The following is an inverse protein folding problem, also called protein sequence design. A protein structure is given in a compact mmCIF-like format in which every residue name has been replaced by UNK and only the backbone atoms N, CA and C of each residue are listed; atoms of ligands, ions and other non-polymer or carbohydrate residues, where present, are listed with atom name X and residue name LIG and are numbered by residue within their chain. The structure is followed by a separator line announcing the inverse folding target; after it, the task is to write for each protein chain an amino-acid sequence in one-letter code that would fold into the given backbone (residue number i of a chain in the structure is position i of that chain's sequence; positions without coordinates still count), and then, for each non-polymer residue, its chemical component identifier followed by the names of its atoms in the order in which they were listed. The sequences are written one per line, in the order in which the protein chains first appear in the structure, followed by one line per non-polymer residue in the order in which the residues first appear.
data_IF_111015897991
#
_entry.id   IF_111015897991
#
_cell.length_a   1.000
_cell.length_b   1.000
_cell.length_c   1.000
_cell.angle_alpha   90.00
_cell.angle_beta   90.00
_cell.angle_gamma   90.00
#
_symmetry.space_group_name_H-M   'P 1'
#
loop_
_entity.id
_entity.type
_entity.pdbx_description
1 polymer ?
#
# COMPACT_ATOMS: atom_id res chain seq x y z
N UNK A 1 -20.50 4.23 -18.35
CA UNK A 1 -19.74 3.22 -19.43
C UNK A 1 -18.21 4.21 -18.72
N UNK A 2 -17.25 3.40 -17.98
CA UNK A 2 -16.36 4.15 -17.63
C UNK A 2 -15.30 3.63 -18.59
N UNK A 3 -14.32 4.50 -19.10
CA UNK A 3 -12.75 4.17 -20.12
C UNK A 3 -12.05 4.65 -19.14
N UNK A 4 -10.74 3.60 -18.94
CA UNK A 4 -9.55 3.84 -17.95
C UNK A 4 -8.88 3.79 -19.26
N UNK A 5 -7.71 4.73 -19.48
CA UNK A 5 -6.58 4.55 -20.93
C UNK A 5 -5.31 4.79 -19.94
N UNK A 6 -4.20 4.40 -20.27
CA UNK A 6 -3.38 4.38 -20.22
C UNK A 6 -2.14 3.73 -21.42
N UNK A 7 -1.28 5.28 -22.23
CA UNK A 7 -0.70 4.97 -23.26
C UNK A 7 -1.95 4.28 -24.03
N UNK A 8 -1.82 3.40 -24.84
CA UNK A 8 -2.01 2.33 -25.88
C UNK A 8 -3.21 1.79 -25.68
N UNK A 9 -3.14 1.11 -23.89
CA UNK A 9 -3.86 0.36 -23.52
C UNK A 9 -5.41 0.95 -22.90
N UNK A 10 -6.48 0.30 -23.21
CA UNK A 10 -7.64 1.18 -22.57
C UNK A 10 -8.88 -0.03 -21.69
N UNK A 11 -9.18 0.06 -20.51
CA UNK A 11 -10.20 -0.87 -20.03
C UNK A 11 -11.78 -0.09 -20.10
N UNK A 12 -12.40 -0.69 -20.31
CA UNK A 12 -14.02 -0.14 -20.71
C UNK A 12 -14.79 -1.27 -19.63
N UNK A 13 -15.49 -0.42 -19.06
CA UNK A 13 -16.37 -0.99 -17.84
C UNK A 13 -17.74 -0.22 -18.29
N UNK A 14 -18.81 -1.24 -18.47
CA UNK A 14 -20.39 -0.82 -18.50
C UNK A 14 -21.22 -2.07 -18.01
N UNK A 15 -22.17 -1.55 -17.80
CA UNK A 15 -23.32 -2.38 -17.27
C UNK A 15 -24.05 -2.52 -18.43
N UNK A 16 -23.76 -2.36 -19.89
CA UNK A 16 -24.19 -2.66 -21.12
C UNK A 16 -23.35 -3.03 -22.05
N UNK A 17 -23.12 -4.45 -22.49
CA UNK A 17 -21.91 -4.91 -23.70
C UNK A 17 -23.01 -3.70 -25.29
N UNK A 18 -24.01 -3.71 -25.31
CA UNK A 18 -24.57 -3.08 -26.54
C UNK A 18 -23.60 -1.67 -26.28
N UNK A 19 -23.45 -0.85 -25.34
CA UNK A 19 -22.97 0.88 -25.22
C UNK A 19 -21.54 0.22 -25.62
N UNK A 20 -20.50 -0.48 -24.79
CA UNK A 20 -19.08 -0.72 -25.24
C UNK A 20 -19.05 -0.83 -26.96
N UNK A 21 -19.83 -1.72 -26.91
CA UNK A 21 -19.68 -2.33 -28.70
C UNK A 21 -20.22 -1.08 -29.55
N UNK A 22 -20.99 -0.23 -29.07
CA UNK A 22 -21.40 0.90 -29.79
C UNK A 22 -20.30 1.59 -29.72
N UNK A 23 -20.05 2.15 -28.43
CA UNK A 23 -18.62 2.98 -28.38
C UNK A 23 -17.16 2.44 -29.49
N UNK A 24 -16.81 1.40 -28.90
CA UNK A 24 -15.04 0.64 -29.67
C UNK A 24 -16.16 0.93 -31.55
N UNK A 25 -17.34 0.47 -31.70
CA UNK A 25 -17.37 0.80 -33.33
C UNK A 25 -17.28 2.34 -33.93
N UNK A 26 -17.50 3.22 -33.10
CA UNK A 26 -17.81 4.81 -33.28
C UNK A 26 -16.22 4.70 -33.02
N UNK A 27 -15.02 4.89 -32.76
CA UNK A 27 -14.06 4.95 -32.97
C UNK A 27 -13.37 4.70 -33.79
N UNK A 28 -13.53 2.91 -34.09
CA UNK A 28 -13.20 2.30 -35.69
C UNK A 28 -13.85 2.87 -36.67
N UNK A 29 -14.86 3.59 -36.59
CA UNK A 29 -15.35 3.78 -37.91
C UNK A 29 -15.73 5.47 -38.02
N UNK A 30 -14.98 5.91 -37.17
CA UNK A 30 -14.80 7.58 -37.09
C UNK A 30 -13.98 8.20 -38.05
N UNK A 31 -13.65 9.36 -38.12
CA UNK A 31 -12.76 10.61 -38.64
C UNK A 31 -11.68 9.85 -38.96
N UNK A 32 -10.97 9.64 -37.59
CA UNK A 32 -9.66 9.05 -37.26
C UNK A 32 -9.30 7.90 -37.47
N UNK A 33 -10.18 6.88 -37.56
CA UNK A 33 -10.17 5.54 -38.03
C UNK A 33 -8.81 4.76 -37.35
N UNK A 34 -9.30 4.78 -35.66
CA UNK A 34 -8.34 4.38 -35.05
C UNK A 34 -7.98 2.31 -34.98
N UNK A 35 -6.91 2.15 -35.06
CA UNK A 35 -6.80 0.87 -35.11
C UNK A 35 -6.97 0.31 -33.65
N UNK A 36 -7.65 -0.74 -33.48
CA UNK A 36 -8.51 -0.98 -32.17
C UNK A 36 -8.38 -2.28 -32.44
N UNK A 37 -7.66 -2.85 -31.00
CA UNK A 37 -7.60 -4.66 -30.89
C UNK A 37 -8.70 -4.94 -29.51
N UNK A 38 -9.74 -6.23 -29.85
CA UNK A 38 -10.63 -6.41 -28.89
C UNK A 38 -9.73 -7.06 -28.20
N UNK A 39 -9.41 -7.17 -26.78
CA UNK A 39 -8.68 -8.48 -26.02
C UNK A 39 -9.76 -9.10 -25.33
N UNK A 40 -10.93 -8.86 -25.47
CA UNK A 40 -11.96 -9.78 -25.27
C UNK A 40 -12.20 -9.07 -23.57
N UNK A 41 -12.97 -10.20 -22.79
CA UNK A 41 -12.95 -10.09 -21.02
C UNK A 41 -11.12 -9.85 -20.48
N UNK A 42 -11.19 -9.17 -19.09
CA UNK A 42 -9.93 -8.47 -18.95
C UNK A 42 -9.65 -9.53 -18.05
N UNK A 43 -8.00 -10.08 -18.49
CA UNK A 43 -7.50 -11.01 -17.63
C UNK A 43 -6.12 -11.00 -17.35
N UNK A 44 -5.78 -9.31 -17.98
CA UNK A 44 -4.45 -8.74 -17.49
C UNK A 44 -4.59 -7.27 -18.35
N UNK A 45 -3.84 -6.32 -17.03
CA UNK A 45 -3.73 -5.17 -17.58
C UNK A 45 -2.11 -4.79 -16.60
N UNK A 46 -1.33 -3.83 -17.69
CA UNK A 46 -0.48 -3.57 -17.03
C UNK A 46 0.73 -4.42 -16.45
N UNK A 47 0.35 -5.27 -16.95
CA UNK A 47 1.40 -6.93 -16.24
C UNK A 47 1.08 -7.23 -14.53
N UNK A 48 -0.24 -6.89 -14.84
CA UNK A 48 -1.05 -7.33 -13.50
C UNK A 48 -2.16 -8.52 -14.34
N UNK A 49 -1.66 -9.82 -13.67
CA UNK A 49 -3.21 -10.84 -13.99
C UNK A 49 -4.44 -10.25 -12.96
N UNK A 50 -5.41 -10.70 -13.94
CA UNK A 50 -6.62 -10.83 -13.02
C UNK A 50 -7.31 -12.22 -12.87
N UNK A 51 -7.59 -12.19 -11.98
CA UNK A 51 -8.25 -13.84 -12.12
C UNK A 51 -9.16 -13.49 -11.23
N UNK A 52 -10.63 -14.39 -12.04
CA UNK A 52 -11.67 -14.83 -11.34
C UNK A 52 -11.74 -15.75 -10.65
N UNK A 53 -11.94 -16.08 -9.03
CA UNK A 53 -11.96 -17.18 -8.33
C UNK A 53 -13.67 -17.68 -7.99
N UNK A 54 -14.20 -16.66 -8.14
CA UNK A 54 -16.10 -16.79 -8.01
C UNK A 54 -16.72 -15.71 -8.09
N UNK A 55 -17.76 -15.94 -8.91
CA UNK A 55 -18.76 -14.20 -8.99
C UNK A 55 -18.29 -13.13 -7.98
N UNK A 56 -18.00 -12.20 -8.25
CA UNK A 56 -17.48 -11.15 -7.68
C UNK A 56 -16.01 -10.95 -6.44
N UNK A 57 -15.60 -12.37 -6.79
CA UNK A 57 -14.36 -12.27 -6.19
C UNK A 57 -13.18 -12.39 -7.10
N UNK A 58 -12.17 -11.86 -7.11
CA UNK A 58 -10.83 -11.69 -8.58
C UNK A 58 -9.82 -11.59 -7.26
N UNK A 59 -8.66 -12.57 -7.97
CA UNK A 59 -7.55 -12.12 -7.27
C UNK A 59 -6.41 -11.25 -8.68
N UNK A 60 -6.16 -10.51 -7.79
CA UNK A 60 -4.57 -9.67 -8.81
C UNK A 60 -3.68 -9.55 -8.49
N UNK A 61 -2.44 -10.40 -9.46
CA UNK A 61 -1.11 -10.86 -8.90
C UNK A 61 -0.36 -10.43 -10.32
N UNK A 62 0.88 -10.66 -9.91
CA UNK A 62 1.86 -10.18 -10.85
C UNK A 62 3.44 -11.36 -10.92
N UNK A 63 3.02 -12.91 -10.83
CA UNK A 63 3.96 -13.91 -10.83
C UNK A 63 4.97 -13.88 -11.89
N UNK A 64 4.81 -13.04 -12.83
CA UNK A 64 5.90 -12.98 -14.11
C UNK A 64 7.03 -11.95 -13.18
N UNK A 65 6.75 -10.66 -12.43
CA UNK A 65 7.43 -10.17 -12.30
C UNK A 65 8.37 -11.00 -10.97
N UNK A 66 7.53 -11.26 -10.02
CA UNK A 66 8.00 -11.88 -9.37
C UNK A 66 9.49 -13.09 -9.63
N UNK A 67 9.05 -13.64 -10.90
CA UNK A 67 9.67 -14.80 -11.23
C UNK A 67 11.19 -13.79 -11.64
N UNK A 68 10.84 -12.61 -12.75
CA UNK A 68 11.96 -11.58 -12.78
C UNK A 68 13.04 -11.30 -11.85
N UNK A 69 12.25 -11.16 -10.92
CA UNK A 69 13.00 -10.59 -9.62
C UNK A 69 13.96 -11.41 -8.98
N UNK A 70 13.55 -12.79 -8.87
CA UNK A 70 13.60 -14.01 -8.20
C UNK A 70 14.99 -14.55 -9.25
N UNK A 71 14.63 -14.31 -10.70
CA UNK A 71 15.60 -14.96 -11.11
C UNK A 71 16.89 -14.00 -11.55
N UNK A 72 16.99 -12.43 -11.12
CA UNK A 72 18.14 -11.84 -11.04
C UNK A 72 18.52 -11.82 -9.75
N UNK A 73 17.75 -12.23 -8.75
CA UNK A 73 18.67 -12.43 -7.33
C UNK A 73 19.31 -13.79 -7.23
N UNK A 74 19.04 -14.70 -8.43
CA UNK A 74 19.82 -15.97 -8.17
C UNK A 74 18.86 -16.69 -7.47
N UNK A 75 17.15 -16.75 -7.16
CA UNK A 75 16.92 -17.88 -6.68
C UNK A 75 15.52 -18.64 -7.40
N UNK A 76 16.47 -18.59 -8.91
CA UNK A 76 15.44 -19.21 -9.85
C UNK A 76 14.94 -21.04 -9.76
N UNK A 77 14.01 -21.46 -10.13
CA UNK A 77 13.90 -22.46 -9.60
C UNK A 77 15.13 -23.87 -9.86
N UNK A 78 15.90 -23.77 -10.76
CA UNK A 78 16.67 -24.69 -11.07
C UNK A 78 17.68 -24.99 -9.87
N UNK A 79 18.00 -24.17 -9.38
CA UNK A 79 19.32 -23.85 -8.30
C UNK A 79 19.27 -24.18 -6.75
N UNK A 80 18.01 -23.49 -6.88
CA UNK A 80 17.05 -23.20 -5.23
C UNK A 80 16.25 -23.94 -4.79
N UNK A 81 17.02 -24.63 -3.49
CA UNK A 81 15.93 -25.08 -2.88
C UNK A 81 15.04 -24.18 -1.87
N UNK A 82 14.10 -23.96 -2.47
CA UNK A 82 12.70 -23.13 -2.25
C UNK A 82 12.50 -23.52 -0.61
N UNK A 83 12.42 -24.95 -0.29
CA UNK A 83 12.09 -25.75 0.64
C UNK A 83 13.13 -24.98 1.92
N UNK A 84 14.53 -25.80 2.01
CA UNK A 84 15.24 -25.16 3.00
C UNK A 84 15.73 -23.71 3.26
N UNK A 85 15.28 -22.97 2.35
CA UNK A 85 15.26 -21.60 2.62
C UNK A 85 14.35 -20.36 2.70
N UNK A 86 13.03 -21.10 2.54
CA UNK A 86 12.09 -20.15 2.68
C UNK A 86 12.26 -19.12 3.82
N UNK A 87 11.65 -17.77 3.60
CA UNK A 87 11.28 -16.29 4.88
C UNK A 87 9.50 -16.30 4.49
N UNK A 88 9.04 -16.67 6.10
CA UNK A 88 7.94 -16.41 5.92
C UNK A 88 7.68 -14.56 6.65
N UNK A 89 8.32 -14.11 6.54
CA UNK A 89 7.82 -12.51 6.95
C UNK A 89 9.09 -11.68 6.33
N UNK A 90 8.80 -10.33 5.18
CA UNK A 90 9.09 -10.06 4.14
C UNK A 90 10.58 -8.73 4.97
N UNK A 91 10.49 -8.54 6.06
CA UNK A 91 11.12 -7.85 6.72
C UNK A 91 12.08 -8.92 7.96
N UNK A 92 13.15 -8.29 8.35
CA UNK A 92 14.16 -8.82 9.17
C UNK A 92 14.08 -7.62 10.16
N UNK A 93 14.70 -8.34 11.61
CA UNK A 93 15.80 -6.99 12.75
C UNK A 93 16.70 -7.49 12.53
N UNK A 94 17.53 -6.87 12.73
CA UNK A 94 17.47 -4.82 13.47
C UNK A 94 16.85 -4.32 12.00
N UNK A 95 16.35 -3.60 12.22
CA UNK A 95 16.03 -2.57 10.85
C UNK A 95 17.43 -1.74 10.01
N UNK A 96 17.15 -1.42 8.61
CA UNK A 96 18.50 -1.52 7.97
C UNK A 96 18.63 0.46 8.27
N UNK A 97 20.06 0.81 8.10
CA UNK A 97 20.64 1.45 8.39
C UNK A 97 21.32 1.58 7.11
N UNK A 98 22.12 2.97 7.70
CA UNK A 98 23.12 3.63 6.46
C UNK A 98 24.34 2.63 6.38
N UNK A 99 24.93 1.80 7.36
CA UNK A 99 25.64 0.78 7.35
C UNK A 99 27.10 1.36 7.05
N UNK A 100 27.49 2.65 7.44
CA UNK A 100 28.61 3.03 6.71
C UNK A 100 30.50 2.47 6.96
N UNK A 101 30.02 1.85 7.97
CA UNK A 101 31.45 0.89 7.77
C UNK A 101 31.03 -0.87 7.33
N UNK A 102 30.04 -1.00 6.51
CA UNK A 102 29.54 -1.96 6.30
C UNK A 102 29.96 -2.39 4.93
N UNK A 103 30.35 -3.64 4.63
CA UNK A 103 31.34 -4.35 3.76
C UNK A 103 30.57 -4.09 2.33
N UNK A 104 31.19 -3.70 1.10
CA UNK A 104 30.95 -3.80 -0.27
C UNK A 104 29.65 -4.56 -0.30
N UNK A 105 29.07 -4.85 -1.36
CA UNK A 105 28.18 -5.88 -2.00
C UNK A 105 28.74 -6.79 -2.71
N UNK A 106 28.57 -7.69 -2.51
CA UNK A 106 29.52 -9.23 -3.22
C UNK A 106 28.69 -9.71 -4.80
N UNK A 107 27.18 -9.31 -5.15
CA UNK A 107 26.56 -9.47 -6.08
C UNK A 107 26.69 -8.15 -7.21
N UNK A 108 26.64 -9.13 -8.50
CA UNK A 108 26.64 -7.76 -9.13
C UNK A 108 25.76 -7.04 -9.98
N UNK A 109 24.56 -8.02 -9.48
CA UNK A 109 23.17 -7.26 -10.21
C UNK A 109 22.98 -5.62 -9.90
N UNK A 110 22.17 -5.06 -10.44
CA UNK A 110 22.00 -3.83 -10.71
C UNK A 110 20.68 -3.66 -9.20
N UNK A 111 21.08 -2.64 -8.06
CA UNK A 111 20.27 -2.43 -6.84
C UNK A 111 19.23 -1.68 -7.22
N UNK A 112 19.11 -0.58 -7.70
CA UNK A 112 18.12 0.19 -8.39
C UNK A 112 17.27 -0.23 -8.87
N UNK A 113 17.41 -1.44 -10.51
CA UNK A 113 16.37 -2.13 -11.10
C UNK A 113 16.23 -2.99 -10.04
N UNK A 114 16.28 -3.60 -9.32
CA UNK A 114 15.46 -4.60 -8.34
C UNK A 114 14.10 -3.65 -7.23
N UNK A 115 14.62 -2.42 -6.56
CA UNK A 115 14.03 -1.73 -6.30
C UNK A 115 12.94 -1.41 -7.01
N UNK A 116 12.78 -0.71 -8.15
CA UNK A 116 12.06 -0.25 -8.91
C UNK A 116 11.13 -1.21 -9.55
N UNK A 117 11.21 -2.70 -9.46
CA UNK A 117 10.73 -3.96 -9.89
C UNK A 117 9.81 -3.85 -8.47
N UNK A 118 10.32 -4.08 -7.20
CA UNK A 118 9.95 -4.26 -5.64
C UNK A 118 8.71 -2.96 -5.67
N UNK A 119 9.24 -1.61 -5.83
CA UNK A 119 8.28 -0.18 -6.02
C UNK A 119 7.13 -1.19 -6.71
N UNK A 120 7.07 -1.17 -7.89
CA UNK A 120 6.18 -1.37 -8.70
C UNK A 120 5.39 -2.76 -8.54
N UNK A 121 5.57 -3.97 -8.27
CA UNK A 121 5.28 -5.15 -7.19
C UNK A 121 4.49 -4.30 -6.16
N UNK A 122 4.76 -3.76 -5.26
CA UNK A 122 4.12 -3.17 -4.02
C UNK A 122 3.07 -1.99 -4.07
N UNK A 123 3.50 -1.21 -4.57
CA UNK A 123 2.50 -0.54 -5.08
C UNK A 123 0.96 -1.21 -5.99
N UNK A 124 1.38 -2.00 -6.31
CA UNK A 124 -0.22 -2.96 -7.39
C UNK A 124 -0.61 -3.91 -6.95
N UNK A 125 -0.05 -5.39 -6.07
CA UNK A 125 -0.50 -6.22 -5.60
C UNK A 125 0.30 -6.94 -4.94
N UNK A 126 1.02 -6.57 -3.97
CA UNK A 126 1.75 -6.90 -2.67
C UNK A 126 1.84 -5.36 -1.49
N UNK A 127 0.98 -4.83 -1.44
CA UNK A 127 1.04 -3.97 -0.06
C UNK A 127 1.84 -4.67 1.00
N UNK A 128 1.98 -6.08 1.62
CA UNK A 128 2.64 -6.22 2.84
C UNK A 128 4.01 -6.44 2.71
N UNK A 129 4.59 -5.69 1.65
CA UNK A 129 6.40 -5.82 1.03
C UNK A 129 6.64 -4.40 1.45
N UNK A 130 5.36 -3.93 1.41
CA UNK A 130 5.87 -1.94 1.11
C UNK A 130 6.72 -1.67 2.33
N UNK A 131 6.49 -1.75 3.56
CA UNK A 131 7.73 -1.76 4.69
C UNK A 131 8.91 -1.89 4.36
N UNK A 132 9.68 -3.36 3.79
CA UNK A 132 10.22 -3.80 3.13
C UNK A 132 11.20 -3.14 1.93
N UNK A 133 10.00 -2.63 1.41
CA UNK A 133 10.51 -2.38 -0.30
C UNK A 133 11.00 -0.40 0.28
N UNK A 134 10.34 -0.12 0.98
CA UNK A 134 10.80 1.18 1.43
C UNK A 134 12.10 1.23 1.90
N UNK A 135 12.25 0.31 3.28
CA UNK A 135 13.68 0.16 4.09
C UNK A 135 14.56 0.20 2.85
N UNK A 136 14.68 -0.71 1.87
CA UNK A 136 15.70 -0.94 1.12
C UNK A 136 15.62 0.18 0.04
N UNK A 137 14.72 1.28 -0.33
CA UNK A 137 14.80 1.97 -1.68
C UNK A 137 15.57 3.09 -0.77
N UNK A 138 15.66 3.51 0.66
CA UNK A 138 16.62 4.43 1.55
C UNK A 138 17.56 4.26 0.96
N UNK A 139 18.32 3.19 0.23
CA UNK A 139 20.19 3.54 0.52
C UNK A 139 20.17 2.87 -1.15
N UNK A 140 19.79 3.02 -1.78
CA UNK A 140 19.41 3.28 -3.46
C UNK A 140 21.51 3.89 -3.83
N UNK A 141 21.62 4.75 -3.31
CA UNK A 141 22.99 5.24 -3.62
C UNK A 141 24.00 4.75 -3.40
N UNK A 142 24.02 4.30 -2.18
CA UNK A 142 25.09 3.21 -1.59
C UNK A 142 24.85 1.88 -0.74
N UNK A 143 24.09 1.12 -1.61
CA UNK A 143 24.14 0.03 -0.63
C UNK A 143 25.49 -1.14 -0.52
N UNK A 144 25.11 -1.43 1.16
CA UNK A 144 26.16 -2.59 1.41
C UNK A 144 25.87 -3.39 1.61
N UNK A 145 26.62 -4.43 2.10
CA UNK A 145 25.95 -6.41 2.02
C UNK A 145 25.07 -6.42 3.03
N UNK A 146 24.51 -5.53 3.91
CA UNK A 146 23.23 -5.66 4.58
C UNK A 146 22.48 -5.58 4.16
N UNK A 147 22.27 -4.28 3.06
CA UNK A 147 20.85 -3.92 2.14
C UNK A 147 20.46 -5.45 1.11
N UNK A 148 22.21 -5.94 0.56
CA UNK A 148 21.95 -7.08 -0.64
C UNK A 148 21.56 -8.02 -0.22
N UNK A 149 21.81 -8.26 1.53
CA UNK A 149 21.18 -9.80 2.27
C UNK A 149 19.28 -9.43 2.75
N UNK A 150 19.35 -8.12 3.61
CA UNK A 150 17.79 -8.09 3.19
C UNK A 150 16.88 -7.77 1.66
N UNK A 151 17.76 -7.60 0.21
CA UNK A 151 17.02 -7.79 -0.56
C UNK A 151 16.51 -8.94 -1.27
N UNK A 152 17.79 -10.12 -0.97
CA UNK A 152 17.99 -11.37 -0.29
C UNK A 152 16.61 -11.97 0.03
N UNK A 153 16.96 -11.96 1.07
CA UNK A 153 15.30 -12.30 2.01
C UNK A 153 14.07 -11.61 1.83
N UNK A 154 13.94 -10.62 1.08
CA UNK A 154 12.53 -10.34 0.19
C UNK A 154 12.39 -11.32 -0.86
N UNK A 155 13.13 -11.10 -1.41
CA UNK A 155 13.69 -12.29 -2.74
C UNK A 155 13.31 -13.98 -2.27
N UNK A 156 13.53 -14.21 -1.16
CA UNK A 156 13.30 -15.29 -0.96
C UNK A 156 11.56 -15.79 -0.30
N UNK A 157 11.35 -14.60 0.37
CA UNK A 157 9.74 -14.63 0.64
C UNK A 157 9.20 -14.31 -0.47
N UNK A 158 9.35 -13.65 -1.42
CA UNK A 158 8.41 -13.46 -3.01
C UNK A 158 8.42 -14.83 -3.81
N UNK A 159 9.80 -15.68 -4.13
CA UNK A 159 9.74 -16.95 -4.11
C UNK A 159 9.02 -17.95 -3.56
N UNK A 160 8.43 -17.68 -2.17
CA UNK A 160 7.63 -18.61 -1.55
C UNK A 160 6.15 -18.61 -2.00
N UNK A 161 5.87 -16.94 -2.11
CA UNK A 161 4.75 -16.65 -2.44
C UNK A 161 4.33 -15.93 -3.64
N UNK A 162 4.78 -16.62 -5.01
CA UNK A 162 5.32 -16.09 -6.13
C UNK A 162 3.72 -15.84 -7.06
N UNK A 163 2.76 -16.84 -6.49
CA UNK A 163 1.55 -17.07 -7.24
C UNK A 163 0.62 -16.25 -6.03
N UNK A 164 0.84 -15.58 -5.07
CA UNK A 164 -0.22 -14.78 -4.61
C UNK A 164 -0.59 -13.31 -5.00
N UNK A 165 -1.49 -13.09 -4.82
CA UNK A 165 -1.72 -11.25 -4.91
C UNK A 165 -3.00 -10.89 -3.91
N UNK A 166 -3.26 -9.68 -4.43
CA UNK A 166 -4.60 -9.11 -3.66
C UNK A 166 -5.79 -10.24 -4.11
N UNK A 167 -6.64 -10.70 -2.82
CA UNK A 167 -8.14 -11.27 -3.24
C UNK A 167 -8.86 -10.29 -3.07
N UNK A 168 -9.43 -9.69 -3.98
CA UNK A 168 -10.57 -8.87 -3.51
C UNK A 168 -12.33 -9.89 -3.46
N UNK A 169 -12.90 -9.15 -2.59
CA UNK A 169 -13.99 -10.14 -1.83
C UNK A 169 -14.89 -8.86 -1.34
N UNK A 170 -15.27 -7.75 -1.94
CA UNK A 170 -16.07 -7.03 -1.63
C UNK A 170 -17.57 -7.37 -0.55
N UNK A 171 -16.92 -6.58 0.49
CA UNK A 171 -18.27 -6.73 1.53
C UNK A 171 -19.17 -5.39 0.79
N UNK A 172 -20.06 -5.05 0.40
CA UNK A 172 -21.21 -3.76 0.17
C UNK A 172 -22.09 -3.31 1.42
N UNK A 173 -21.61 -4.02 2.27
CA UNK A 173 -21.94 -2.88 3.92
C UNK A 173 -21.08 -2.20 3.99
N UNK A 174 -19.75 -1.91 3.95
CA UNK A 174 -18.51 -1.46 4.24
C UNK A 174 -18.38 -0.43 3.07
N UNK A 175 -18.03 0.92 3.88
CA UNK A 175 -17.55 1.99 2.52
C UNK A 175 -16.05 2.29 2.65
N UNK A 176 -15.73 3.27 2.77
CA UNK A 176 -14.41 3.82 2.58
C UNK A 176 -13.56 3.39 4.17
N UNK A 177 -13.29 2.98 4.58
CA UNK A 177 -12.58 2.87 5.60
C UNK A 177 -10.39 3.31 5.29
N UNK A 178 -9.84 3.90 6.42
CA UNK A 178 -8.53 4.12 6.52
C UNK A 178 -8.30 3.33 7.92
N UNK A 179 -6.97 2.70 7.70
CA UNK A 179 -6.20 2.14 8.79
C UNK A 179 -4.93 3.00 9.19
N UNK A 180 -4.76 3.59 9.93
CA UNK A 180 -3.23 4.22 10.06
C UNK A 180 -2.63 3.95 11.11
N UNK A 181 -0.99 3.75 10.86
CA UNK A 181 -0.21 3.57 12.51
C UNK A 181 1.20 4.17 11.89
N UNK A 182 1.92 4.58 12.84
CA UNK A 182 3.20 5.19 13.08
C UNK A 182 4.24 4.13 13.63
N UNK A 183 5.16 4.00 13.31
CA UNK A 183 6.43 3.14 13.80
C UNK A 183 7.35 4.76 14.65
N UNK A 184 7.27 4.91 16.09
CA UNK A 184 7.62 6.24 16.14
C UNK A 184 9.11 6.01 16.86
N UNK A 185 10.43 7.09 15.90
CA UNK A 185 11.85 6.61 15.82
C UNK A 185 12.03 4.64 15.78
N UNK A 186 11.48 3.67 15.47
CA UNK A 186 11.77 2.63 15.14
C UNK A 186 13.05 2.06 14.89
N UNK A 187 13.96 3.08 14.32
CA UNK A 187 15.00 2.80 13.52
C UNK A 187 15.79 3.11 14.61
N UNK A 188 15.71 4.05 15.69
CA UNK A 188 16.75 4.73 16.74
C UNK A 188 17.43 3.46 17.75
N UNK A 189 18.26 3.86 17.56
CA UNK A 189 19.51 3.27 18.90
C UNK A 189 20.46 3.87 19.21
N UNK A 190 20.83 4.01 20.39
CA UNK A 190 21.92 4.79 20.92
C UNK A 190 23.28 4.76 19.89
N UNK A 191 23.79 3.37 19.19
CA UNK A 191 24.72 3.48 18.61
C UNK A 191 24.66 4.00 17.27
N UNK A 192 23.51 4.78 16.89
CA UNK A 192 22.80 5.13 15.96
C UNK A 192 22.48 6.35 15.53
N UNK A 193 22.20 6.91 16.72
CA UNK A 193 21.39 8.26 17.45
C UNK A 193 21.97 9.52 16.54
N UNK A 194 23.12 9.38 15.87
CA UNK A 194 23.84 10.90 15.40
C UNK A 194 22.96 11.16 14.00
N UNK A 195 22.45 9.61 13.49
CA UNK A 195 21.65 9.82 12.09
C UNK A 195 20.29 9.98 12.08
N UNK A 196 20.00 11.37 11.57
CA UNK A 196 18.43 12.41 11.69
C UNK A 196 17.67 10.92 10.95
N UNK A 197 17.80 10.03 9.93
CA UNK A 197 17.30 9.12 9.23
C UNK A 197 16.49 7.94 10.37
N UNK A 198 17.56 7.79 11.78
CA UNK A 198 16.91 6.65 12.19
C UNK A 198 15.74 7.26 13.45
N UNK A 199 16.03 8.41 13.61
CA UNK A 199 14.98 9.41 14.55
C UNK A 199 13.64 9.49 14.33
N UNK A 200 13.73 9.55 12.59
CA UNK A 200 12.58 9.53 11.70
C UNK A 200 11.80 8.48 12.11
N UNK A 201 9.73 8.68 12.42
CA UNK A 201 8.80 7.73 12.57
C UNK A 201 8.61 7.79 11.24
N UNK A 202 7.96 6.33 11.01
CA UNK A 202 7.27 5.26 9.99
C UNK A 202 5.85 5.60 9.97
N UNK A 203 5.32 5.92 9.07
CA UNK A 203 4.18 5.78 8.66
C UNK A 203 3.64 4.99 7.91
N UNK A 204 2.90 4.31 8.11
CA UNK A 204 1.98 3.52 7.01
C UNK A 204 0.32 3.61 7.33
N UNK A 205 -0.40 3.76 5.97
CA UNK A 205 -2.11 3.55 6.11
C UNK A 205 -2.01 2.78 4.80
N UNK A 206 -3.30 2.05 5.39
CA UNK A 206 -4.03 1.41 3.70
C UNK A 206 -5.29 2.03 4.22
N UNK A 207 -6.12 2.42 2.76
CA UNK A 207 -7.27 2.88 2.84
C UNK A 207 -8.28 1.56 1.52
N UNK A 208 -9.12 1.41 2.51
CA UNK A 208 -9.83 0.23 1.80
C UNK A 208 -11.43 0.53 1.22
N UNK A 209 -11.83 -0.17 0.37
CA UNK A 209 -13.37 0.23 -0.29
C UNK A 209 -14.38 -1.25 0.04
N UNK A 210 -15.17 -1.24 0.76
CA UNK A 210 -16.14 -2.48 0.82
C UNK A 210 -15.10 -3.41 0.98
N UNK A 211 -14.31 -3.42 2.08
CA UNK A 211 -12.88 -3.97 2.78
C UNK A 211 -12.02 -4.33 1.99
N UNK A 212 -11.93 -4.19 0.49
CA UNK A 212 -10.94 -4.40 -0.38
C UNK A 212 -9.79 -2.72 -0.53
N UNK A 213 -8.47 -3.20 -0.36
CA UNK A 213 -7.63 -2.48 -0.42
C UNK A 213 -7.34 -1.62 -1.90
N UNK A 214 -7.79 -0.39 -1.75
CA UNK A 214 -7.57 0.22 -3.10
C UNK A 214 -6.42 1.50 -2.97
N UNK A 215 -5.97 2.11 -2.16
CA UNK A 215 -4.37 2.68 -1.47
C UNK A 215 -3.92 2.25 -0.34
N UNK A 216 -2.39 2.16 -0.52
CA UNK A 216 -1.86 1.82 0.73
C UNK A 216 0.31 3.11 0.85
N UNK A 217 0.30 3.37 1.72
CA UNK A 217 1.76 3.78 1.85
C UNK A 217 2.47 3.42 2.87
N UNK A 218 3.63 2.92 2.82
CA UNK A 218 4.65 3.08 3.60
C UNK A 218 5.65 3.61 3.59
N UNK A 219 6.26 4.94 4.08
CA UNK A 219 6.84 6.20 4.43
C UNK A 219 7.70 6.29 5.25
N UNK A 220 8.45 6.67 5.27
CA UNK A 220 9.74 7.88 6.66
C UNK A 220 8.98 9.51 6.56
N UNK A 221 8.48 9.65 7.80
CA UNK A 221 8.19 10.87 7.75
C UNK A 221 9.34 12.07 7.69
N UNK A 222 8.66 13.40 7.49
CA UNK A 222 9.94 14.50 7.35
C UNK A 222 10.40 14.89 7.84
N UNK A 223 9.68 15.06 9.26
CA UNK A 223 9.99 15.90 10.19
C UNK A 223 9.90 14.76 11.89
N UNK A 224 10.88 15.02 12.68
CA UNK A 224 10.91 14.74 13.99
C UNK A 224 9.70 14.87 14.61
N UNK A 225 9.02 13.82 14.98
CA UNK A 225 7.96 13.68 15.93
C UNK A 225 8.76 13.60 17.23
N UNK A 226 8.37 14.40 18.52
CA UNK A 226 8.69 14.45 19.76
C UNK A 226 7.87 13.41 20.74
N UNK A 227 6.58 12.32 20.15
CA UNK A 227 5.76 11.64 20.87
C UNK A 227 5.26 10.50 19.94
N UNK A 228 5.25 9.41 20.37
CA UNK A 228 4.39 8.53 20.15
C UNK A 228 2.90 9.16 19.33
N UNK A 229 2.38 9.97 19.83
CA UNK A 229 0.75 10.35 19.50
C UNK A 229 1.08 11.69 18.30
N UNK A 230 2.18 12.20 18.36
CA UNK A 230 2.77 12.98 17.56
C UNK A 230 2.73 12.45 16.22
N UNK A 231 3.68 11.42 15.94
CA UNK A 231 4.08 10.53 14.92
C UNK A 231 2.76 9.99 14.38
N UNK A 232 1.45 9.10 15.22
CA UNK A 232 0.40 8.68 14.99
C UNK A 232 -0.35 10.06 14.44
N UNK A 233 -0.65 11.57 14.75
CA UNK A 233 -1.13 12.73 14.29
C UNK A 233 -0.69 12.89 12.82
N UNK A 234 0.59 12.76 12.57
CA UNK A 234 1.00 13.27 11.31
C UNK A 234 0.95 11.66 10.46
N UNK A 235 1.08 10.80 10.86
CA UNK A 235 0.63 9.93 10.27
C UNK A 235 -1.25 10.02 9.48
N UNK A 236 -2.17 9.89 11.03
CA UNK A 236 -3.52 10.45 9.81
C UNK A 236 -3.75 11.51 9.14
N UNK A 237 -2.82 12.73 9.31
CA UNK A 237 -3.01 13.64 8.43
C UNK A 237 -2.51 13.92 7.42
N UNK A 238 -1.55 13.23 7.15
CA UNK A 238 -0.73 12.16 5.94
C UNK A 238 -2.07 11.19 5.02
N UNK A 239 -2.68 10.54 5.40
CA UNK A 239 -4.00 9.30 5.06
C UNK A 239 -5.14 10.24 4.45
N UNK A 240 -5.41 11.14 5.67
CA UNK A 240 -6.37 12.03 5.33
C UNK A 240 -6.46 12.92 4.02
N UNK A 241 -5.01 13.25 3.56
CA UNK A 241 -4.77 14.15 2.51
C UNK A 241 -5.11 13.41 1.35
N UNK A 242 -5.28 12.09 1.07
CA UNK A 242 -5.48 10.92 0.04
C UNK A 242 -6.78 10.41 0.04
N UNK A 243 -7.56 10.21 1.57
CA UNK A 243 -8.89 10.36 1.42
C UNK A 243 -9.91 11.21 1.44
N UNK A 244 -9.46 11.98 1.60
CA UNK A 244 -10.50 13.78 0.96
C UNK A 244 -10.79 13.80 -0.06
N UNK A 245 -10.18 13.80 -1.24
CA UNK A 245 -9.87 13.91 -2.77
C UNK A 245 -10.78 12.51 -3.26
N UNK A 246 -10.15 11.01 -2.00
CA UNK A 246 -10.91 9.94 -2.78
C UNK A 246 -12.57 10.22 -2.83
N UNK A 247 -12.49 10.16 -1.49
CA UNK A 247 -14.21 10.84 -1.23
C UNK A 247 -14.67 11.60 -2.18
N UNK A 248 -14.05 12.58 -2.39
CA UNK A 248 -14.78 13.47 -4.11
C UNK A 248 -14.95 13.05 -4.97
N UNK A 249 -14.42 12.31 -5.65
CA UNK A 249 -13.83 11.22 -6.60
C UNK A 249 -15.16 9.96 -6.55
N UNK A 250 -15.10 9.58 -5.64
CA UNK A 250 -16.34 8.75 -5.24
C UNK A 250 -17.70 8.91 -5.22
N UNK A 251 -18.17 10.53 -4.75
CA UNK A 251 -19.08 11.25 -4.87
C UNK A 251 -19.45 11.59 -6.56
N UNK A 252 -18.60 11.74 -7.41
CA UNK A 252 -18.61 11.99 -8.99
C UNK A 252 -18.82 10.77 -9.40
N UNK A 253 -17.77 9.83 -9.56
CA UNK A 253 -18.34 8.71 -10.02
C UNK A 253 -19.99 8.47 -9.60
N UNK A 254 -20.41 8.15 -8.03
CA UNK A 254 -21.98 8.01 -7.83
C UNK A 254 -22.79 8.24 -8.72
N UNK A 255 -22.78 9.40 -9.09
CA UNK A 255 -23.72 10.25 -10.54
C UNK A 255 -23.80 9.84 -11.48
N UNK A 256 -22.34 9.32 -11.87
CA UNK A 256 -23.03 8.58 -13.40
C UNK A 256 -22.97 6.92 -13.30
N UNK A 257 -22.71 6.31 -11.95
CA UNK A 257 -22.42 4.98 -11.67
C UNK A 257 -23.04 5.18 -10.17
N UNK A 258 -24.73 4.51 -10.11
CA UNK A 258 -25.29 4.36 -9.17
C UNK A 258 -24.29 3.03 -8.79
N UNK A 259 -23.57 3.25 -7.56
CA UNK A 259 -23.22 1.78 -7.18
C UNK A 259 -24.05 1.74 -6.35
N UNK A 260 -24.59 0.23 -6.51
CA UNK A 260 -25.77 -0.13 -5.65
C UNK A 260 -25.02 -0.87 -3.68
N UNK A 261 -25.20 0.71 -3.29
CA UNK A 261 -24.92 0.78 -2.04
C UNK A 261 -25.99 1.20 -1.53
N UNK A 262 -26.66 0.65 -0.32
CA UNK A 262 -27.79 0.64 0.25
C UNK A 262 -27.72 2.45 0.69
N UNK A 263 -26.86 2.80 0.86
CA UNK A 263 -27.07 4.27 1.45
C UNK A 263 -25.51 4.93 1.01
N UNK A 264 -25.22 5.53 -0.26
CA UNK A 264 -24.20 6.36 -0.54
C UNK A 264 -23.48 7.02 0.54
N UNK A 265 -23.27 6.56 1.56
CA UNK A 265 -22.09 7.52 3.11
C UNK A 265 -20.74 7.72 2.35
N UNK A 266 -20.81 8.77 1.85
CA UNK A 266 -18.91 9.34 1.38
C UNK A 266 -18.52 9.46 2.88
N UNK A 267 -18.39 8.94 4.01
CA UNK A 267 -17.64 9.38 4.90
C UNK A 267 -17.02 7.78 4.74
N UNK A 268 -16.05 8.26 5.34
CA UNK A 268 -14.89 7.91 5.64
C UNK A 268 -14.50 7.05 7.43
N UNK A 269 -13.93 5.40 7.96
CA UNK A 269 -13.96 5.51 8.69
C UNK A 269 -12.48 5.50 9.15
N UNK A 270 -11.93 5.55 10.10
CA UNK A 270 -10.57 5.74 10.83
C UNK A 270 -9.95 5.11 11.54
N UNK A 271 -9.79 3.96 11.22
CA UNK A 271 -9.01 3.26 12.53
C UNK A 271 -7.90 3.56 13.20
N UNK A 272 -7.67 3.59 14.51
CA UNK A 272 -6.38 4.26 14.76
C UNK A 272 -6.60 3.75 16.69
N UNK A 273 -5.00 3.07 17.14
CA UNK A 273 -5.17 2.55 17.85
C UNK A 273 -4.73 3.63 19.47
N UNK A 274 -3.99 5.02 19.06
CA UNK A 274 -3.67 5.38 19.87
C UNK A 274 -5.10 6.11 20.49
N UNK A 275 -5.49 6.13 21.72
CA UNK A 275 -6.27 6.93 22.40
C UNK A 275 -5.92 8.57 22.56
N UNK A 276 -4.90 8.60 22.12
CA UNK A 276 -4.08 10.07 22.12
C UNK A 276 -4.43 11.07 21.19
N UNK A 277 -4.09 10.02 20.08
CA UNK A 277 -4.15 10.50 19.01
C UNK A 277 -5.66 10.68 18.71
N UNK A 278 -6.44 10.21 19.09
CA UNK A 278 -8.26 10.03 18.79
C UNK A 278 -8.68 11.21 19.42
N UNK A 279 -8.23 11.37 21.21
CA UNK A 279 -8.66 12.50 20.89
C UNK A 279 -7.97 13.82 20.89
N UNK A 280 -6.88 14.20 20.40
CA UNK A 280 -6.35 15.52 19.90
C UNK A 280 -6.68 15.62 18.35
N UNK A 281 -7.30 14.48 17.62
CA UNK A 281 -7.71 14.96 16.06
C UNK A 281 -9.86 15.39 16.65
N UNK A 282 -10.17 14.68 17.80
CA UNK A 282 -11.96 15.27 18.24
C UNK A 282 -12.13 16.13 18.80
N UNK A 283 -10.69 16.93 19.55
CA UNK A 283 -11.18 17.68 20.55
C UNK A 283 -10.56 18.90 19.66
N UNK A 284 -11.79 19.85 20.09
CA UNK A 284 -12.26 21.03 19.71
C UNK A 284 -10.83 22.37 20.58
N UNK A 285 -10.23 21.88 21.47
CA UNK A 285 -9.20 22.68 22.23
C UNK A 285 -8.27 22.33 22.08
N UNK A 286 -7.51 23.51 21.70
CA UNK A 286 -5.61 23.01 22.03
C UNK A 286 -5.34 23.40 23.36
N UNK A 287 -4.65 22.03 23.45
CA UNK A 287 -3.65 22.03 25.03
C UNK A 287 -1.91 23.22 24.31
N UNK A 288 -1.48 24.13 25.03
CA UNK A 288 -0.26 24.63 24.84
C UNK A 288 1.11 23.57 24.13
N UNK A 289 0.83 22.31 24.82
CA UNK A 289 1.43 21.17 24.34
C UNK A 289 1.01 20.66 22.81
N UNK A 290 -0.27 20.38 22.55
CA UNK A 290 -0.31 20.01 21.34
C UNK A 290 -0.39 21.25 20.08
N UNK A 291 -0.99 22.58 20.81
CA UNK A 291 -0.82 24.04 19.87
C UNK A 291 -0.04 23.93 18.19
N UNK A 292 1.17 23.75 18.14
CA UNK A 292 1.88 23.20 17.92
C UNK A 292 1.95 22.34 16.44
N UNK A 293 1.65 21.13 16.58
CA UNK A 293 1.15 19.66 16.01
C UNK A 293 0.13 20.65 15.16
N UNK A 294 -1.07 21.09 15.62
CA UNK A 294 -2.56 21.27 15.07
C UNK A 294 -2.10 22.38 14.22
N UNK A 295 -1.61 23.63 13.68
CA UNK A 295 -1.54 24.30 12.87
C UNK A 295 -1.19 23.14 11.50
N UNK A 296 -0.45 23.07 11.66
CA UNK A 296 -0.15 22.30 10.43
C UNK A 296 -1.20 21.20 9.93
N UNK A 297 -0.91 19.93 10.90
CA UNK A 297 -2.14 19.05 10.49
C UNK A 297 -3.47 18.80 10.31
N UNK A 298 -4.21 20.03 10.80
CA UNK A 298 -5.24 20.27 11.47
C UNK A 298 -6.20 20.03 9.97
N UNK A 299 -5.74 19.79 8.90
CA UNK A 299 -7.07 20.19 8.00
C UNK A 299 -7.87 19.46 7.63
N UNK A 300 -7.93 18.24 8.17
CA UNK A 300 -9.24 17.39 8.39
C UNK A 300 -10.00 17.89 9.57
N UNK A 301 -9.46 18.32 10.44
CA UNK A 301 -10.82 18.85 11.51
C UNK A 301 -12.05 19.06 11.12
N UNK A 302 -12.55 20.25 10.35
CA UNK A 302 -13.36 20.38 9.41
C UNK A 302 -14.12 19.26 8.92
N UNK A 303 -13.99 18.49 8.18
CA UNK A 303 -14.48 16.86 8.07
C UNK A 303 -14.56 16.26 8.77
N UNK A 304 -13.86 16.13 10.35
CA UNK A 304 -14.45 15.46 11.71
C UNK A 304 -15.79 15.86 11.99
N UNK A 305 -15.63 17.62 12.03
CA UNK A 305 -16.68 18.18 12.79
C UNK A 305 -18.11 17.93 11.75
N UNK A 306 -17.83 18.07 10.66
CA UNK A 306 -19.07 17.71 10.01
C UNK A 306 -19.60 16.60 9.86
N UNK A 307 -19.16 15.57 10.16
CA UNK A 307 -19.34 13.69 10.10
C UNK A 307 -18.93 13.22 8.91
N UNK A 308 -18.40 13.86 8.12
CA UNK A 308 -17.27 13.14 6.90
C UNK A 308 -16.49 12.35 7.17
N UNK A 309 -15.76 12.49 8.35
CA UNK A 309 -14.93 11.76 8.79
C UNK A 309 -14.69 11.11 10.05
N UNK A 310 -14.91 10.02 10.81
CA UNK A 310 -15.50 9.35 12.34
C UNK A 310 -14.10 8.67 12.70
N UNK A 311 -13.57 9.23 13.39
CA UNK A 311 -12.28 8.17 14.02
C UNK A 311 -12.54 7.29 14.79
N UNK A 312 -12.18 6.17 14.77
CA UNK A 312 -12.62 5.03 15.25
C UNK A 312 -11.74 4.36 16.42
N UNK A 313 -11.47 3.64 17.36
CA UNK A 313 -10.63 3.04 18.69
C UNK A 313 -10.43 1.86 17.62
N UNK A 314 -8.96 1.11 16.99
CA UNK A 314 -8.81 0.33 16.44
C UNK A 314 -7.96 -0.91 17.50
N UNK A 315 -8.25 -1.94 17.88
CA UNK A 315 -7.06 -2.69 18.72
C UNK A 315 -5.91 -3.13 18.04
N UNK A 316 -4.77 -2.93 18.73
CA UNK A 316 -3.71 -2.74 17.94
C UNK A 316 -3.62 -4.55 17.06
N UNK A 317 -3.94 -5.50 17.47
CA UNK A 317 -3.86 -6.66 16.60
C UNK A 317 -4.83 -6.48 15.48
N UNK A 318 -5.89 -5.43 15.25
CA UNK A 318 -6.67 -5.56 14.39
C UNK A 318 -6.40 -4.77 13.25
N UNK A 319 -4.96 -3.83 13.43
CA UNK A 319 -4.58 -2.92 12.71
C UNK A 319 -3.68 -3.27 11.35
N UNK A 320 -4.33 -2.86 10.55
CA UNK A 320 -3.78 -3.33 9.14
C UNK A 320 -3.02 -2.87 8.84
N UNK A 321 -3.03 -1.32 9.41
CA UNK A 321 -1.40 -0.68 9.13
C UNK A 321 -0.02 -0.98 8.89
N UNK A 322 -0.20 -1.88 10.66
CA UNK A 322 1.46 -2.29 11.05
C UNK A 322 2.03 -3.23 10.13
N UNK A 323 1.21 -3.99 9.28
CA UNK A 323 1.93 -4.19 8.31
C UNK A 323 3.14 -3.68 7.34
N UNK A 324 2.86 -2.09 7.21
CA UNK A 324 3.20 -0.80 6.45
C UNK A 324 4.20 -0.58 7.25
N UNK A 325 4.40 -0.26 8.45
CA UNK A 325 5.26 0.22 9.83
C UNK A 325 6.12 -0.33 10.42
N UNK A 326 5.94 -1.95 10.59
CA UNK A 326 6.47 -2.41 11.74
C UNK A 326 7.30 -3.78 11.27
N UNK A 327 8.26 -4.46 11.65
CA UNK A 327 8.68 -5.54 11.60
C UNK A 327 7.99 -7.05 12.26
N UNK A 328 6.68 -7.20 11.52
CA UNK A 328 5.97 -8.15 12.44
C UNK A 328 6.63 -9.62 12.77
N UNK A 329 6.42 -9.67 13.88
CA UNK A 329 6.31 -11.80 14.40
C UNK A 329 5.31 -12.57 13.30
N UNK A 330 5.82 -13.51 12.95
CA UNK A 330 5.25 -14.56 11.96
C UNK A 330 3.52 -14.68 12.16
N UNK A 331 3.15 -14.61 13.41
CA UNK A 331 1.93 -14.69 13.48
C UNK A 331 0.96 -13.54 13.38
N UNK A 332 1.72 -12.19 13.79
CA UNK A 332 0.93 -11.15 13.89
C UNK A 332 0.83 -10.66 12.16
N UNK A 333 1.81 -10.86 11.36
CA UNK A 333 2.11 -10.55 9.59
C UNK A 333 1.21 -11.39 9.40
N UNK A 334 1.04 -12.78 9.30
CA UNK A 334 0.49 -13.61 8.69
C UNK A 334 -1.37 -13.33 8.68
N UNK A 335 -1.50 -13.12 10.38
CA UNK A 335 -3.07 -12.69 10.49
C UNK A 335 -3.66 -11.31 9.71
N UNK A 336 -2.59 -9.81 10.35
CA UNK A 336 -3.03 -8.50 9.54
C UNK A 336 -2.91 -8.80 7.84
N UNK A 337 -2.05 -9.77 7.45
CA UNK A 337 -2.03 -10.31 5.64
C UNK A 337 -3.04 -10.76 5.04
N UNK A 338 -3.92 -11.69 6.28
CA UNK A 338 -4.91 -12.17 6.16
C UNK A 338 -6.25 -11.26 5.62
N UNK A 339 -5.87 -10.40 6.52
CA UNK A 339 -7.21 -9.73 6.90
C UNK A 339 -7.19 -8.44 5.52
N UNK A 340 -5.93 -8.33 4.88
CA UNK A 340 -6.10 -7.15 4.14
C UNK A 340 -5.80 -7.86 2.48
N UNK A 341 -5.13 -8.82 2.74
CA UNK A 341 -5.21 -9.19 1.26
C UNK A 341 -5.78 -10.55 0.45
N UNK A 342 -6.50 -11.01 1.55
CA UNK A 342 -7.22 -12.36 1.67
C UNK A 342 -6.66 -13.89 1.90
N UNK A 343 -5.03 -13.95 2.06
CA UNK A 343 -4.40 -15.00 2.19
C UNK A 343 -3.18 -14.67 3.26
#
# INVERSE_FOLDING_TARGET
MIIITYVDDCIIVSDSMKDINTFVKSMMDGPEEYVLTDEGDINKFLGIEIKEITANKFELSQPFLIERICNVLGLGSNEYNIKTNTKVTPVGKPLLNKDLEGKPRKKDWKYRTIIGMLTYLQGNTRPEISMATHQLARFCQNPKLSHEQATTRLGRYLAHTKDRGIVYNPDKSMGIECYVDADFAGGWNITTSANADNIMSHTGFVITYANCPIYWASRLQTEIALSTAEAEYIAMSSSLREVIPLMTLMKELHKVFPVHINKPNFFCKVHEDNQSTIKMATSEKFTPRTKHIALKYHHFCSHVKKGHIEINYCPTEDQKADLLTKPLAHAAFFRLRHMLIGW
#
